data_IF_384004161383
#
_entry.id   IF_384004161383
#
_cell.length_a   1.000
_cell.length_b   1.000
_cell.length_c   1.000
_cell.angle_alpha   90.00
_cell.angle_beta   90.00
_cell.angle_gamma   90.00
#
_symmetry.space_group_name_H-M   'P 1'
#
loop_
_entity.id
_entity.type
_entity.pdbx_description
1 polymer ?
#
# COMPACT_ATOMS: atom_id res chain seq x y z
N UNK A 1 -26.23 3.82 -7.40
CA UNK A 1 -25.41 4.43 -7.36
C UNK A 1 -24.35 5.36 -8.92
N UNK A 2 -23.57 6.32 -8.31
CA UNK A 2 -22.92 6.70 -9.45
C UNK A 2 -21.48 6.62 -9.22
N UNK A 3 -21.01 7.66 -10.21
CA UNK A 3 -19.66 7.99 -10.18
C UNK A 3 -18.81 9.51 -10.29
N UNK A 4 -18.47 10.28 -9.45
CA UNK A 4 -18.40 11.82 -9.36
C UNK A 4 -17.13 11.98 -11.01
N UNK A 5 -17.10 12.89 -10.47
CA UNK A 5 -16.00 13.76 -11.59
C UNK A 5 -14.72 13.51 -11.29
N UNK A 6 -14.39 12.88 -9.82
CA UNK A 6 -13.39 12.80 -9.79
C UNK A 6 -12.64 10.95 -9.60
N UNK A 7 -13.87 10.50 -9.91
CA UNK A 7 -13.95 8.74 -9.92
C UNK A 7 -14.45 8.36 -8.52
N UNK A 8 -15.04 9.67 -8.05
CA UNK A 8 -15.57 8.81 -6.37
C UNK A 8 -16.72 7.92 -6.58
N UNK A 9 -17.14 7.03 -6.13
CA UNK A 9 -17.98 5.92 -6.08
C UNK A 9 -19.35 6.82 -4.93
N UNK A 10 -20.49 6.92 -5.43
CA UNK A 10 -21.58 8.07 -4.61
C UNK A 10 -23.18 6.67 -4.93
N UNK A 11 -23.30 6.88 -3.74
CA UNK A 11 -24.69 5.90 -3.54
C UNK A 11 -25.89 6.75 -2.49
N UNK A 12 -26.82 6.53 -3.68
CA UNK A 12 -28.22 7.10 -3.36
C UNK A 12 -29.39 6.55 -2.76
N UNK A 13 -29.55 5.69 -2.10
CA UNK A 13 -30.32 4.64 -1.35
C UNK A 13 -31.20 4.94 -0.27
N UNK A 14 -32.30 4.28 0.02
CA UNK A 14 -33.08 4.21 1.46
C UNK A 14 -32.48 3.61 2.24
N UNK A 15 -31.21 2.38 2.06
CA UNK A 15 -30.47 2.14 2.99
C UNK A 15 -29.02 2.82 3.11
N UNK A 16 -29.22 3.73 2.61
CA UNK A 16 -28.25 4.97 3.57
C UNK A 16 -28.49 5.28 4.67
N UNK A 17 -27.46 5.45 5.59
CA UNK A 17 -27.61 5.80 7.05
C UNK A 17 -27.73 7.28 7.47
N UNK A 18 -28.39 7.34 8.11
CA UNK A 18 -28.66 8.55 8.39
C UNK A 18 -27.86 10.11 8.89
N UNK A 19 -26.92 9.48 9.22
CA UNK A 19 -25.26 10.11 9.41
C UNK A 19 -24.55 9.27 10.66
N UNK A 20 -23.54 9.79 10.93
CA UNK A 20 -22.36 9.09 11.70
C UNK A 20 -22.73 9.49 13.25
N UNK A 21 -22.93 8.30 14.02
CA UNK A 21 -22.75 9.10 15.52
C UNK A 21 -21.69 9.97 16.18
N UNK A 22 -22.62 10.82 16.83
CA UNK A 22 -22.07 12.18 17.40
C UNK A 22 -21.19 13.02 17.09
N UNK A 23 -21.08 12.51 15.19
CA UNK A 23 -19.98 13.17 14.07
C UNK A 23 -20.60 13.67 13.25
N UNK A 24 -21.00 15.21 13.87
CA UNK A 24 -22.08 15.91 12.47
C UNK A 24 -21.30 16.24 11.42
N UNK A 25 -20.12 17.34 11.40
CA UNK A 25 -19.29 17.49 10.71
C UNK A 25 -18.64 16.48 9.73
N UNK A 26 -18.22 15.06 9.93
CA UNK A 26 -18.47 13.83 9.13
C UNK A 26 -19.46 13.37 8.48
N UNK A 27 -20.74 13.43 9.16
CA UNK A 27 -21.92 13.53 8.28
C UNK A 27 -22.23 14.22 6.96
N UNK A 28 -21.93 15.95 6.96
CA UNK A 28 -21.94 16.64 6.48
C UNK A 28 -20.98 16.56 4.96
N UNK A 29 -19.98 16.37 5.17
CA UNK A 29 -18.77 15.73 4.57
C UNK A 29 -19.03 14.33 3.56
N UNK A 30 -19.76 13.57 3.99
CA UNK A 30 -19.87 12.05 3.41
C UNK A 30 -21.09 11.87 2.64
N UNK A 31 -22.15 13.07 3.24
CA UNK A 31 -23.50 12.49 3.10
C UNK A 31 -24.07 14.33 2.32
N UNK A 32 -23.72 14.35 0.37
CA UNK A 32 -24.42 15.40 0.42
C UNK A 32 -25.49 15.16 -0.91
N UNK A 33 -26.19 16.29 -0.46
CA UNK A 33 -27.76 16.03 -1.36
C UNK A 33 -28.66 14.89 -1.46
N UNK A 34 -27.90 14.02 -0.01
CA UNK A 34 -28.83 12.61 -0.01
C UNK A 34 -27.54 11.23 -0.90
N UNK A 35 -26.36 12.36 -1.10
CA UNK A 35 -25.52 10.71 -1.92
C UNK A 35 -24.54 10.80 -0.92
N UNK A 36 -24.40 9.65 -0.57
CA UNK A 36 -22.69 9.23 0.38
C UNK A 36 -21.98 9.04 -0.41
N UNK A 37 -21.12 9.64 0.03
CA UNK A 37 -19.17 9.89 -0.84
C UNK A 37 -18.83 8.78 -0.12
N UNK A 38 -18.19 7.37 -1.31
CA UNK A 38 -17.94 6.06 -0.30
C UNK A 38 -16.57 6.40 0.52
N UNK A 39 -15.58 7.35 -0.03
CA UNK A 39 -14.08 7.74 -0.46
C UNK A 39 -13.23 6.32 -1.14
N UNK A 40 -14.39 5.49 -1.71
CA UNK A 40 -13.83 4.46 -2.72
C UNK A 40 -13.79 4.89 -3.77
N UNK A 41 -12.68 5.06 -4.94
CA UNK A 41 -12.67 5.00 -6.52
C UNK A 41 -12.83 3.94 -6.84
N UNK A 42 -13.98 3.87 -8.14
CA UNK A 42 -14.24 3.11 -9.27
C UNK A 42 -14.59 3.62 -10.37
N UNK A 43 -15.46 2.30 -11.00
CA UNK A 43 -16.35 2.44 -12.30
C UNK A 43 -17.63 1.80 -12.56
N UNK A 44 -18.32 2.29 -12.96
CA UNK A 44 -19.65 1.35 -13.70
C UNK A 44 -19.65 1.04 -15.03
N UNK A 45 -19.32 -0.15 -15.02
CA UNK A 45 -19.50 -0.50 -16.71
C UNK A 45 -21.24 -0.57 -17.09
N UNK A 46 -21.40 -0.74 -18.74
CA UNK A 46 -22.75 -0.53 -19.66
C UNK A 46 -23.69 -1.28 -18.66
N UNK A 47 -22.92 -2.23 -18.32
CA UNK A 47 -24.39 -3.52 -17.50
C UNK A 47 -24.52 -3.20 -15.64
N UNK A 48 -23.71 -2.39 -15.64
CA UNK A 48 -24.07 -1.84 -14.01
C UNK A 48 -23.02 -3.12 -13.08
N UNK A 49 -21.88 -3.21 -13.52
CA UNK A 49 -21.09 -3.77 -12.65
C UNK A 49 -20.00 -2.96 -11.72
N UNK A 50 -19.94 -3.08 -10.81
CA UNK A 50 -19.42 -1.95 -9.87
C UNK A 50 -17.74 -2.50 -9.62
N UNK A 51 -16.54 -1.92 -10.45
CA UNK A 51 -15.33 -1.88 -10.14
C UNK A 51 -14.78 -0.94 -9.44
N UNK A 52 -14.06 -1.60 -7.88
CA UNK A 52 -13.44 -0.85 -7.29
C UNK A 52 -11.92 -0.49 -7.65
N UNK A 53 -11.30 0.37 -7.63
CA UNK A 53 -9.47 0.50 -8.00
C UNK A 53 -9.06 1.12 -6.72
N UNK A 54 -9.72 1.71 -5.70
CA UNK A 54 -8.68 1.84 -4.53
C UNK A 54 -9.30 2.96 -3.74
N UNK A 55 -8.54 3.70 -2.93
CA UNK A 55 -9.33 5.17 -2.05
C UNK A 55 -8.44 6.45 -2.22
N UNK A 56 -9.26 6.50 -2.22
CA UNK A 56 -9.34 8.03 -2.22
C UNK A 56 -8.74 9.27 -1.86
N UNK A 57 -8.62 8.99 -0.43
CA UNK A 57 -7.64 8.78 0.50
C UNK A 57 -6.15 8.30 0.46
N UNK A 58 -6.22 7.03 0.03
CA UNK A 58 -5.23 6.35 -0.35
C UNK A 58 -3.69 6.23 -1.36
N UNK A 59 -4.62 7.43 -2.40
CA UNK A 59 -3.90 7.81 -3.58
C UNK A 59 -2.64 8.35 -3.06
N UNK A 60 -1.52 7.65 -4.11
CA UNK A 60 -0.40 8.34 -3.53
C UNK A 60 0.17 9.71 -4.98
N UNK A 61 0.01 10.72 -4.58
CA UNK A 61 0.67 11.49 -5.90
C UNK A 61 1.69 11.55 -5.78
N UNK A 62 2.50 11.52 -6.57
CA UNK A 62 4.31 11.36 -6.90
C UNK A 62 4.14 12.69 -7.04
N UNK A 63 5.93 13.17 -6.80
CA UNK A 63 6.45 14.79 -7.33
C UNK A 63 6.09 15.01 -8.59
N UNK A 64 6.01 14.30 -9.84
CA UNK A 64 5.49 14.04 -11.12
C UNK A 64 4.24 14.60 -11.31
N UNK A 65 3.17 15.02 -10.55
CA UNK A 65 1.92 14.65 -10.66
C UNK A 65 0.71 13.51 -10.54
N UNK A 66 1.55 12.24 -10.87
CA UNK A 66 0.79 11.00 -11.14
C UNK A 66 0.45 10.54 -9.65
N UNK A 67 -1.27 10.45 -10.14
CA UNK A 67 -2.31 9.15 -9.17
C UNK A 67 -1.78 8.29 -9.21
N UNK A 68 -1.21 7.64 -8.38
CA UNK A 68 -1.38 5.61 -7.97
C UNK A 68 -1.98 5.41 -6.84
N UNK A 69 -2.84 4.55 -7.34
CA UNK A 69 -3.65 3.76 -6.41
C UNK A 69 -2.78 2.24 -6.12
N UNK A 70 -2.80 2.44 -4.76
CA UNK A 70 -1.45 1.01 -3.95
C UNK A 70 -2.06 -0.18 -4.09
N UNK A 71 -3.83 -0.67 -4.27
CA UNK A 71 -4.07 -1.01 -3.67
C UNK A 71 -3.98 -2.85 -4.32
N UNK A 72 -4.35 -2.65 -5.66
CA UNK A 72 -3.91 -3.74 -6.86
C UNK A 72 -2.61 -4.30 -6.70
N UNK A 73 -1.66 -3.23 -6.41
CA UNK A 73 0.13 -3.96 -6.45
C UNK A 73 0.40 -4.41 -5.05
N UNK A 74 -0.17 -3.59 -4.03
CA UNK A 74 -0.13 -4.59 -2.49
C UNK A 74 -0.65 -5.49 -2.09
N UNK A 75 -2.07 -5.77 -2.82
CA UNK A 75 -2.59 -6.85 -2.72
C UNK A 75 -1.67 -8.38 -3.46
N UNK A 76 -1.05 -7.82 -4.64
CA UNK A 76 -0.32 -8.82 -5.62
C UNK A 76 0.96 -9.06 -4.83
N UNK A 77 1.81 -8.77 -4.38
CA UNK A 77 2.77 -8.53 -3.23
C UNK A 77 2.58 -9.80 -2.47
N UNK A 78 1.32 -9.19 -1.82
CA UNK A 78 0.95 -10.31 -0.54
C UNK A 78 0.18 -11.58 -1.12
N UNK A 79 0.23 -11.66 -2.06
CA UNK A 79 0.38 -13.26 -2.23
C UNK A 79 1.32 -14.05 -2.26
N UNK A 80 2.74 -13.30 -2.39
CA UNK A 80 3.86 -14.12 -2.04
C UNK A 80 3.42 -14.79 -0.69
N UNK A 81 3.86 -16.02 -0.54
CA UNK A 81 3.75 -16.50 0.93
C UNK A 81 4.66 -16.60 2.10
N UNK A 82 5.73 -15.63 1.80
CA UNK A 82 6.96 -14.64 2.78
C UNK A 82 6.15 -13.56 3.31
N UNK A 83 5.22 -12.65 2.24
CA UNK A 83 5.00 -11.14 2.70
C UNK A 83 3.46 -11.39 3.55
N UNK A 84 3.70 -10.96 4.95
CA UNK A 84 2.48 -10.14 6.01
C UNK A 84 2.42 -9.17 5.34
N UNK A 85 2.80 -8.06 5.44
CA UNK A 85 2.19 -6.73 4.57
C UNK A 85 2.84 -6.22 3.73
N UNK A 86 2.70 -5.50 2.72
CA UNK A 86 2.86 -4.09 2.24
C UNK A 86 2.49 -2.76 1.96
N UNK A 87 3.34 -2.35 2.06
CA UNK A 87 3.02 -0.49 2.20
C UNK A 87 3.52 0.34 0.97
N UNK A 88 2.71 0.49 0.16
CA UNK A 88 3.46 1.16 -1.11
C UNK A 88 3.50 2.66 -0.20
N UNK A 89 4.87 3.65 -0.88
CA UNK A 89 4.91 4.96 -0.01
C UNK A 89 5.97 5.39 -1.51
N UNK A 90 5.67 7.51 -1.82
CA UNK A 90 5.54 7.35 -2.73
C UNK A 90 4.89 9.34 -2.80
N UNK A 91 4.20 9.91 -1.83
CA UNK A 91 3.27 10.83 -1.65
C UNK A 91 4.55 12.25 -1.63
N UNK A 92 4.68 12.88 -3.07
CA UNK A 92 5.50 14.17 -2.79
C UNK A 92 6.96 13.29 -3.78
N UNK A 93 6.90 12.08 -3.51
CA UNK A 93 8.22 11.53 -3.73
C UNK A 93 8.75 11.27 -5.48
N UNK A 94 10.29 11.45 -5.67
CA UNK A 94 10.10 11.40 -7.47
C UNK A 94 9.80 9.92 -7.69
N UNK A 95 9.69 8.83 -7.39
CA UNK A 95 8.71 7.68 -7.84
C UNK A 95 8.26 6.70 -6.41
N UNK A 96 8.02 5.68 -6.65
CA UNK A 96 7.21 4.69 -6.10
C UNK A 96 8.18 3.35 -4.88
N UNK A 97 7.89 4.14 -3.77
CA UNK A 97 8.74 2.12 -3.23
C UNK A 97 7.64 1.64 -2.27
N UNK A 98 8.20 0.71 -2.03
CA UNK A 98 7.20 -0.39 -0.26
C UNK A 98 8.23 -0.40 0.54
N UNK A 99 7.65 -0.23 1.41
CA UNK A 99 7.83 -1.03 2.62
C UNK A 99 7.07 -2.34 2.65
N UNK A 100 8.15 -3.76 3.19
CA UNK A 100 7.10 -4.78 3.24
C UNK A 100 7.72 -5.69 4.55
N UNK A 101 6.63 -5.87 5.10
CA UNK A 101 6.68 -7.29 6.04
C UNK A 101 6.61 -8.32 6.30
N UNK A 102 7.85 -9.25 6.69
CA UNK A 102 7.39 -10.90 6.38
C UNK A 102 6.63 -11.73 7.74
N UNK A 103 5.92 -12.64 7.23
CA UNK A 103 5.57 -13.56 8.23
C UNK A 103 6.85 -14.64 8.58
N UNK A 104 7.27 -14.66 9.59
CA UNK A 104 8.50 -15.40 10.21
C UNK A 104 7.88 -17.19 10.07
N UNK A 105 6.91 -17.32 10.50
CA UNK A 105 6.13 -18.54 10.26
C UNK A 105 6.19 -19.52 8.63
N UNK A 106 5.57 -18.58 8.14
CA UNK A 106 4.96 -18.64 6.53
C UNK A 106 6.46 -18.54 5.79
N UNK A 107 7.29 -17.63 6.28
CA UNK A 107 8.79 -17.41 5.55
C UNK A 107 9.58 -18.79 5.90
N UNK A 108 9.53 -19.43 7.05
CA UNK A 108 10.38 -20.43 7.61
C UNK A 108 9.84 -21.72 6.68
N UNK A 109 8.13 -22.27 6.57
CA UNK A 109 7.74 -22.99 6.07
C UNK A 109 8.38 -22.74 4.86
N UNK A 110 8.07 -21.68 4.40
CA UNK A 110 8.44 -21.43 2.19
C UNK A 110 10.21 -22.18 2.22
N UNK A 111 11.21 -21.67 3.01
CA UNK A 111 12.01 -22.20 3.00
C UNK A 111 12.60 -23.63 3.07
N UNK A 112 11.88 -23.65 4.40
CA UNK A 112 11.90 -25.68 4.24
C UNK A 112 11.36 -25.85 2.73
N UNK A 113 10.30 -26.13 1.95
CA UNK A 113 9.95 -26.14 0.55
C UNK A 113 10.68 -25.91 -0.34
N UNK A 114 11.44 -24.97 0.16
CA UNK A 114 12.88 -25.03 -1.06
C UNK A 114 13.74 -25.65 -0.59
N UNK A 115 13.82 -26.41 0.27
CA UNK A 115 15.29 -26.95 0.67
C UNK A 115 16.47 -26.32 1.40
N UNK A 116 15.98 -24.88 2.06
CA UNK A 116 16.99 -23.89 2.35
C UNK A 116 17.02 -24.02 4.16
N UNK A 117 17.91 -23.29 4.68
CA UNK A 117 17.84 -23.59 6.29
C UNK A 117 16.57 -22.14 6.57
N UNK A 118 15.96 -22.65 7.40
CA UNK A 118 15.52 -21.66 8.27
C UNK A 118 16.41 -20.52 9.07
N UNK A 119 15.13 -19.26 9.75
CA UNK A 119 16.25 -18.53 9.94
C UNK A 119 15.28 -17.88 11.30
N UNK A 120 16.45 -17.67 12.65
CA UNK A 120 15.91 -17.38 13.65
C UNK A 120 14.94 -16.28 13.84
N UNK A 121 14.44 -15.41 13.43
CA UNK A 121 14.21 -14.15 13.91
C UNK A 121 13.97 -13.17 11.78
N UNK A 122 12.55 -12.37 12.14
CA UNK A 122 12.36 -11.63 11.31
C UNK A 122 13.87 -10.52 10.72
N UNK A 123 14.73 -10.19 11.47
CA UNK A 123 15.64 -9.27 11.35
C UNK A 123 17.17 -10.67 10.10
N UNK A 124 17.17 -11.74 10.42
CA UNK A 124 17.67 -12.57 10.01
C UNK A 124 17.01 -12.50 8.72
N UNK A 125 15.67 -13.17 8.83
CA UNK A 125 14.48 -12.99 7.41
C UNK A 125 15.26 -11.88 6.52
N UNK A 126 15.08 -10.56 6.94
CA UNK A 126 14.74 -9.69 6.22
C UNK A 126 16.26 -9.61 5.38
N UNK A 127 17.20 -9.62 5.93
CA UNK A 127 18.65 -10.00 5.01
C UNK A 127 18.87 -10.97 4.48
N UNK A 128 17.99 -12.33 4.46
CA UNK A 128 18.32 -13.85 3.97
C UNK A 128 17.99 -13.33 2.38
N UNK A 129 19.07 -13.89 1.30
CA UNK A 129 18.85 -13.47 0.23
C UNK A 129 18.17 -14.49 -0.68
N UNK A 130 17.74 -15.26 -0.34
CA UNK A 130 16.55 -16.39 -0.65
C UNK A 130 15.68 -15.63 -0.45
N UNK A 131 14.90 -15.16 0.46
CA UNK A 131 13.56 -14.53 1.15
C UNK A 131 13.42 -13.02 0.22
N UNK A 132 14.80 -12.20 0.17
CA UNK A 132 14.94 -11.05 -0.68
C UNK A 132 14.55 -11.35 -1.87
N UNK A 133 14.99 -12.75 -2.62
CA UNK A 133 14.52 -13.00 -4.10
C UNK A 133 13.42 -13.41 -4.15
N UNK A 134 12.81 -13.89 -3.52
CA UNK A 134 11.24 -13.87 -3.60
C UNK A 134 10.52 -13.43 -3.32
N UNK A 135 10.80 -11.88 -2.34
CA UNK A 135 10.30 -10.78 -2.21
C UNK A 135 10.40 -9.84 -3.47
N UNK A 136 11.61 -9.73 -4.26
CA UNK A 136 11.69 -9.26 -5.18
C UNK A 136 11.21 -9.76 -6.47
N UNK A 137 10.87 -11.14 -7.05
CA UNK A 137 10.13 -11.83 -7.40
C UNK A 137 8.21 -11.05 -7.07
N UNK A 138 8.10 -10.99 -6.51
CA UNK A 138 6.46 -10.73 -6.05
C UNK A 138 6.57 -9.20 -6.40
N UNK A 139 7.38 -8.24 -5.97
CA UNK A 139 7.34 -6.60 -5.98
C UNK A 139 7.14 -6.63 -8.14
N UNK A 140 8.17 -7.33 -8.76
CA UNK A 140 8.77 -7.12 -10.38
C UNK A 140 6.94 -7.65 -10.64
N UNK A 141 6.11 -8.81 -10.15
CA UNK A 141 5.18 -9.33 -10.73
C UNK A 141 4.32 -8.19 -10.50
N UNK A 142 4.22 -7.79 -9.67
CA UNK A 142 3.18 -6.37 -9.07
C UNK A 142 3.59 -5.40 -10.44
N UNK A 143 4.61 -5.01 -10.63
CA UNK A 143 5.09 -3.96 -11.74
C UNK A 143 4.28 -4.43 -12.65
N UNK A 144 4.01 -5.53 -13.20
CA UNK A 144 3.49 -5.99 -14.59
C UNK A 144 2.33 -5.44 -14.86
N UNK A 145 1.55 -4.66 -13.74
CA UNK A 145 -0.11 -4.72 -13.13
C UNK A 145 0.06 -2.68 -13.71
N UNK A 146 1.42 -2.59 -13.77
CA UNK A 146 2.03 -0.93 -13.40
C UNK A 146 2.43 -0.01 -14.76
N UNK A 147 2.07 1.34 -14.88
CA UNK A 147 2.81 1.81 -15.82
C UNK A 147 4.27 2.00 -14.95
N UNK A 148 5.01 2.66 -16.20
CA UNK A 148 6.44 2.62 -15.86
C UNK A 148 6.83 3.39 -14.82
N UNK A 149 5.89 4.71 -14.55
CA UNK A 149 5.41 5.95 -13.46
C UNK A 149 4.88 5.09 -12.35
N UNK A 150 4.23 4.67 -11.95
CA UNK A 150 3.82 3.73 -11.29
C UNK A 150 4.23 2.19 -10.44
N UNK A 151 5.21 2.12 -11.42
CA UNK A 151 5.82 1.15 -10.75
C UNK A 151 6.80 1.01 -9.55
N UNK A 152 6.42 0.13 -8.95
CA UNK A 152 7.80 0.14 -7.48
C UNK A 152 9.28 0.27 -8.03
N UNK A 153 10.13 1.49 -7.51
CA UNK A 153 11.47 1.38 -8.00
C UNK A 153 12.39 1.05 -7.16
N UNK A 154 12.17 0.76 -5.76
CA UNK A 154 12.91 0.25 -4.51
C UNK A 154 12.04 -0.02 -3.28
N UNK A 155 11.97 -1.23 -2.78
CA UNK A 155 11.96 -1.48 -1.50
C UNK A 155 12.59 -2.16 -0.42
N UNK A 156 12.52 -1.98 1.00
CA UNK A 156 12.92 -2.23 1.91
C UNK A 156 12.03 -3.62 2.87
N UNK A 157 12.61 -4.50 3.14
CA UNK A 157 12.15 -5.66 3.65
C UNK A 157 12.38 -4.85 5.40
N UNK A 158 11.47 -5.10 6.55
CA UNK A 158 11.78 -4.57 7.67
C UNK A 158 12.07 -5.65 8.41
N UNK A 159 12.54 -5.39 9.77
CA UNK A 159 12.84 -6.49 10.61
C UNK A 159 11.54 -7.03 12.10
N UNK A 160 10.13 -6.02 11.51
CA UNK A 160 9.43 -5.81 12.50
C UNK A 160 7.64 -6.16 12.24
N UNK A 161 7.23 -7.00 12.85
CA UNK A 161 5.66 -7.39 12.51
C UNK A 161 5.08 -6.30 12.45
N UNK A 162 3.90 -5.97 11.47
CA UNK A 162 3.07 -5.16 12.05
C UNK A 162 2.54 -5.61 12.77
N UNK A 163 1.98 -5.15 14.20
CA UNK A 163 0.92 -5.54 14.79
C UNK A 163 0.01 -4.62 15.14
N UNK A 164 -1.55 -4.77 15.63
CA UNK A 164 -2.07 -3.86 16.51
C UNK A 164 -1.08 -2.99 17.49
N UNK A 165 -0.88 -3.80 18.54
CA UNK A 165 0.03 -3.41 19.50
C UNK A 165 1.28 -1.98 19.07
N UNK A 166 1.88 -2.22 18.15
CA UNK A 166 2.50 -1.48 17.35
C UNK A 166 1.94 0.26 17.06
N UNK A 167 0.52 -0.28 16.69
CA UNK A 167 -0.17 0.21 15.80
C UNK A 167 0.00 0.65 14.22
N UNK A 168 0.21 -0.22 13.98
CA UNK A 168 1.02 -0.24 12.47
C UNK A 168 0.08 -1.26 11.92
N UNK A 169 -0.99 -2.04 12.17
CA UNK A 169 -2.44 -2.65 11.50
C UNK A 169 -3.73 -1.95 13.00
N UNK A 170 -4.61 -2.32 11.54
CA UNK A 170 -6.10 -2.35 12.48
C UNK A 170 -6.36 -3.71 13.30
N UNK A 171 -7.51 -3.48 14.49
CA UNK A 171 -7.87 -4.90 14.53
C UNK A 171 -8.41 -5.82 13.43
N UNK A 172 -8.87 -5.22 11.97
CA UNK A 172 -9.31 -6.17 10.92
C UNK A 172 -7.80 -6.58 10.64
N UNK A 173 -6.31 -6.24 10.40
CA UNK A 173 -5.02 -6.77 10.05
C UNK A 173 -5.01 -6.16 8.74
N UNK A 174 -5.44 -4.88 8.22
CA UNK A 174 -5.25 -4.09 7.67
C UNK A 174 -3.84 -2.99 7.91
N UNK A 175 -2.93 -2.66 7.47
CA UNK A 175 -2.22 -1.69 7.08
C UNK A 175 -2.08 0.06 7.33
N UNK A 176 -2.02 0.46 8.36
CA UNK A 176 -2.08 1.48 8.58
C UNK A 176 -1.09 2.46 8.04
N UNK A 177 -1.14 2.85 7.04
CA UNK A 177 -0.44 3.55 6.07
C UNK A 177 0.32 4.50 6.63
N UNK A 178 -0.26 5.53 6.89
CA UNK A 178 0.08 6.76 7.62
C UNK A 178 1.13 6.36 9.05
N UNK A 179 0.63 5.50 10.04
CA UNK A 179 1.79 5.12 10.75
C UNK A 179 2.90 4.45 10.66
N UNK A 180 2.81 3.53 9.59
CA UNK A 180 4.04 2.91 8.85
C UNK A 180 4.68 3.92 8.12
N UNK A 181 4.45 4.90 7.70
CA UNK A 181 5.19 5.89 7.08
C UNK A 181 6.16 6.94 7.80
N UNK A 182 5.26 6.76 9.22
CA UNK A 182 5.56 8.08 10.15
C UNK A 182 6.89 6.82 10.90
N UNK A 183 6.76 5.71 11.67
CA UNK A 183 7.29 4.60 11.98
C UNK A 183 8.86 4.72 11.33
N UNK A 184 7.94 4.63 9.93
CA UNK A 184 9.61 4.00 9.11
C UNK A 184 10.42 5.37 8.51
N UNK A 185 9.97 6.79 9.12
CA UNK A 185 10.24 8.33 8.50
C UNK A 185 11.47 7.89 8.37
N UNK A 186 12.59 7.65 9.22
CA UNK A 186 14.15 7.33 8.82
C UNK A 186 14.29 6.42 8.31
N UNK A 187 14.21 5.48 7.72
CA UNK A 187 14.29 4.24 6.55
C UNK A 187 14.32 5.08 5.50
N UNK A 188 13.04 5.57 5.17
CA UNK A 188 12.40 6.04 4.09
C UNK A 188 13.22 7.30 3.67
N UNK A 189 13.48 8.01 4.36
CA UNK A 189 14.59 9.46 4.10
C UNK A 189 15.84 9.10 3.64
N UNK A 190 16.49 7.92 4.73
CA UNK A 190 18.13 8.13 4.28
C UNK A 190 18.54 6.62 3.87
N UNK A 191 17.55 5.93 3.44
CA UNK A 191 18.06 4.55 2.90
C UNK A 191 16.91 4.48 1.28
N UNK A 192 15.49 4.80 1.24
CA UNK A 192 14.93 4.58 -0.05
C UNK A 192 15.32 6.13 -0.66
N UNK A 193 14.94 6.80 -0.43
CA UNK A 193 15.07 8.43 -0.92
C UNK A 193 16.04 9.55 -0.84
N UNK A 194 17.28 8.43 -1.14
CA UNK A 194 18.90 9.31 -0.89
C UNK A 194 18.89 10.31 -2.06
N UNK A 195 19.18 11.30 -1.47
CA UNK A 195 19.64 12.46 -2.08
C UNK A 195 20.76 12.08 -3.06
N UNK A 196 20.67 12.44 -4.52
CA UNK A 196 21.30 12.16 -5.46
C UNK A 196 22.65 13.42 -4.94
N UNK A 197 23.84 12.37 -4.45
CA UNK A 197 24.87 13.68 -4.71
C UNK A 197 24.95 14.40 -6.10
N UNK A 198 24.85 15.45 -6.01
CA UNK A 198 25.17 16.02 -7.42
C UNK A 198 26.58 15.43 -8.06
N UNK A 199 26.38 15.25 -9.28
CA UNK A 199 27.88 14.54 -10.18
C UNK A 199 28.84 16.28 -10.12
N UNK A 200 29.82 15.66 -9.14
CA UNK A 200 30.96 16.66 -9.05
C UNK A 200 31.43 17.08 -10.98
N UNK A 201 30.98 17.85 -11.20
CA UNK A 201 31.62 18.72 -12.19
C UNK A 201 33.09 18.75 -12.46
N UNK A 202 33.50 17.47 -12.89
CA UNK A 202 35.28 17.52 -13.38
C UNK A 202 35.51 18.44 -14.26
N UNK A 203 36.11 19.63 -13.86
CA UNK A 203 36.54 20.68 -14.18
C UNK A 203 37.83 20.12 -15.82
#
# INVERSE_FOLDING_TARGET
MGVDEEGELCIKSPAVCAGYHNNPDVTEQQIVDGWLHTGDLGSIDDDGFVSIVGRKKDLIITAGGKNVSPCEMEASIMTSPVVSQCVMIGDRKPFIAAIISLDLAETNLWLESKGAEQVADLDEASKNPIVRAEVERAVNKANELASRAESIRKFEIVPDEFTEENGLVTPSMKARRQAVVEHYRTLIDKVIYVPRKPAAHAE
#
